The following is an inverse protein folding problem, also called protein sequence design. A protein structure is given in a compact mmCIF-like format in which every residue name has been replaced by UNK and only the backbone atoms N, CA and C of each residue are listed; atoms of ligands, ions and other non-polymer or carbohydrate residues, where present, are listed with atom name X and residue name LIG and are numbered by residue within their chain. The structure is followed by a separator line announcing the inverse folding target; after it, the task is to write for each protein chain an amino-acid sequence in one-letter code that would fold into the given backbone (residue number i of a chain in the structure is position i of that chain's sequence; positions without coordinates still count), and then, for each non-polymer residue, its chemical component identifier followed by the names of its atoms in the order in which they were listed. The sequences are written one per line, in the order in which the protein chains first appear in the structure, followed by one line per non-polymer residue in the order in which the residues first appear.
data_IF_326203882951
#
_entry.id   IF_326203882951
#
_cell.length_a   1.000
_cell.length_b   1.000
_cell.length_c   1.000
_cell.angle_alpha   90.00
_cell.angle_beta   90.00
_cell.angle_gamma   90.00
#
_symmetry.space_group_name_H-M   'P 1'
#
loop_
_entity.id
_entity.type
_entity.pdbx_description
1 polymer ?
#
# COMPACT_ATOMS: atom_id res chain seq x y z
N UNK A 1 -11.11 2.61 -0.14
CA UNK A 1 -9.59 2.00 -0.54
C UNK A 1 -8.62 2.91 0.42
N UNK A 2 -8.70 4.27 0.39
CA UNK A 2 -7.62 4.81 1.25
C UNK A 2 -8.08 4.86 2.96
N UNK A 3 -9.03 4.67 3.39
CA UNK A 3 -9.40 4.57 4.64
C UNK A 3 -9.08 2.86 4.97
N UNK A 4 -9.04 1.97 4.17
CA UNK A 4 -9.21 0.83 4.36
C UNK A 4 -7.43 0.63 4.56
N UNK A 5 -7.15 1.06 3.80
CA UNK A 5 -5.71 1.17 3.87
C UNK A 5 -4.92 1.29 5.11
N UNK A 6 -5.15 3.13 5.53
CA UNK A 6 -4.64 3.27 6.64
C UNK A 6 -5.40 2.46 8.41
N UNK A 7 -6.67 2.03 7.82
CA UNK A 7 -6.87 0.93 8.97
C UNK A 7 -6.07 -0.23 9.26
N UNK A 8 -5.88 -0.61 7.92
CA UNK A 8 -5.01 -2.07 7.69
C UNK A 8 -3.62 -2.06 8.63
N UNK A 9 -3.07 -0.77 8.04
CA UNK A 9 -1.76 -0.24 8.40
C UNK A 9 -1.57 -0.59 10.00
N UNK A 10 -2.87 0.23 10.61
CA UNK A 10 -3.46 0.43 12.31
C UNK A 10 -2.70 -0.07 13.00
N UNK A 11 -4.23 -1.35 12.36
CA UNK A 11 -4.19 -2.43 12.96
C UNK A 11 -2.93 -4.05 12.76
N UNK A 12 -2.50 -3.09 11.84
CA UNK A 12 -0.72 -3.88 12.14
C UNK A 12 0.35 -3.70 12.68
N UNK A 13 0.06 -2.86 13.62
CA UNK A 13 0.41 -1.53 14.82
C UNK A 13 1.55 -1.11 13.93
N UNK A 14 1.10 -0.50 13.29
CA UNK A 14 2.22 0.58 12.03
C UNK A 14 1.06 2.03 11.91
N UNK A 15 2.02 3.28 12.02
CA UNK A 15 1.36 4.40 11.86
C UNK A 15 1.54 4.62 10.65
N UNK A 16 0.12 4.77 9.50
CA UNK A 16 -0.38 5.02 8.51
C UNK A 16 0.35 6.88 8.24
N UNK A 17 1.46 6.77 7.72
CA UNK A 17 2.34 8.14 6.98
C UNK A 17 1.76 8.11 5.39
N UNK A 18 1.04 9.72 5.28
CA UNK A 18 0.66 9.78 3.76
C UNK A 18 2.05 10.58 3.22
N UNK A 19 3.20 10.07 1.85
CA UNK A 19 3.65 10.66 0.94
C UNK A 19 3.52 10.57 0.14
N UNK A 20 4.11 11.97 -0.76
CA UNK A 20 4.01 12.47 -2.22
C UNK A 20 5.19 11.43 -2.99
N UNK A 21 5.20 11.08 -3.73
CA UNK A 21 6.32 9.85 -4.20
C UNK A 21 6.80 10.75 -5.45
N UNK A 22 8.15 11.20 -5.28
CA UNK A 22 8.63 12.10 -6.65
C UNK A 22 9.01 11.14 -7.94
N UNK A 23 7.83 10.39 -8.68
CA UNK A 23 7.85 10.01 -9.87
C UNK A 23 6.46 9.58 -10.19
N UNK A 24 6.54 8.71 -11.34
CA UNK A 24 4.85 8.10 -11.97
C UNK A 24 5.45 6.52 -11.54
N UNK A 25 3.89 5.73 -10.99
CA UNK A 25 3.58 4.47 -11.00
C UNK A 25 2.28 4.38 -11.91
N UNK A 26 2.03 2.89 -11.83
CA UNK A 26 0.82 2.56 -12.90
C UNK A 26 -0.62 3.51 -12.53
N UNK A 27 -0.43 3.91 -11.34
CA UNK A 27 -1.44 5.00 -10.43
C UNK A 27 -1.75 5.87 -11.60
N UNK A 28 -1.15 6.72 -12.22
CA UNK A 28 -0.70 7.70 -13.50
C UNK A 28 -2.18 7.00 -14.18
N UNK A 29 -2.25 5.67 -14.89
CA UNK A 29 -3.26 4.88 -15.30
C UNK A 29 -4.59 4.22 -14.41
N UNK A 30 -4.08 4.29 -13.71
CA UNK A 30 -5.75 3.42 -13.16
C UNK A 30 -6.28 4.68 -12.11
N UNK A 31 -5.76 5.17 -11.15
CA UNK A 31 -6.51 6.14 -10.45
C UNK A 31 -6.52 7.44 -11.25
N UNK A 32 -5.38 7.97 -12.27
CA UNK A 32 -5.40 8.85 -12.56
C UNK A 32 -6.39 8.88 -14.10
N UNK A 33 -6.45 8.14 -14.50
CA UNK A 33 -6.93 7.85 -16.70
C UNK A 33 -8.38 7.31 -16.14
N UNK A 34 -8.19 5.85 -15.45
CA UNK A 34 -9.49 5.05 -15.12
C UNK A 34 -10.08 5.46 -14.12
N UNK A 35 -10.07 5.65 -13.11
CA UNK A 35 -10.75 6.31 -12.30
C UNK A 35 -11.02 5.24 -11.45
N UNK A 36 -9.88 4.29 -11.32
CA UNK A 36 -9.97 3.24 -10.48
C UNK A 36 -9.19 3.58 -8.93
N UNK A 37 -9.70 3.17 -8.08
CA UNK A 37 -9.28 3.58 -6.87
C UNK A 37 -7.86 2.80 -6.56
N UNK A 38 -6.88 3.15 -6.55
CA UNK A 38 -5.29 2.51 -5.98
C UNK A 38 -4.66 3.68 -4.85
N UNK A 39 -4.35 2.86 -4.30
CA UNK A 39 -2.97 3.22 -3.54
C UNK A 39 -1.40 2.56 -3.40
N UNK A 40 -0.53 3.41 -3.25
CA UNK A 40 0.71 3.51 -3.35
C UNK A 40 0.91 2.88 -2.09
N UNK A 41 1.75 1.60 -2.07
CA UNK A 41 2.19 1.20 -0.48
C UNK A 41 2.92 -0.38 -1.00
N UNK A 42 4.07 -0.34 0.02
CA UNK A 42 5.08 -1.46 -0.13
C UNK A 42 5.99 -1.21 1.15
N UNK A 43 7.02 -2.15 1.06
CA UNK A 43 8.28 -1.81 1.82
C UNK A 43 9.61 -1.71 0.72
N UNK A 44 10.55 -0.99 2.07
CA UNK A 44 11.75 -0.33 1.43
C UNK A 44 11.47 1.07 1.11
N UNK A 45 12.34 2.05 0.95
CA UNK A 45 12.65 2.97 0.78
C UNK A 45 12.44 3.10 -0.97
N UNK A 46 11.88 4.01 -1.39
CA UNK A 46 11.84 4.30 -2.91
C UNK A 46 13.32 5.35 -3.35
N UNK A 47 13.82 5.43 -2.17
CA UNK A 47 15.45 6.48 -2.57
C UNK A 47 16.20 5.32 -3.18
N UNK A 48 16.15 4.16 -2.76
CA UNK A 48 17.13 3.29 -3.00
C UNK A 48 16.50 2.64 -4.89
N UNK A 49 15.38 2.64 -5.66
CA UNK A 49 14.95 2.28 -6.25
C UNK A 49 16.15 2.45 -7.31
N UNK A 50 16.55 1.48 -8.23
CA UNK A 50 17.36 1.49 -9.29
C UNK A 50 18.83 2.17 -9.03
N UNK A 51 19.50 2.03 -7.68
CA UNK A 51 20.86 2.21 -7.27
C UNK A 51 21.06 0.78 -7.76
N UNK A 52 22.62 0.79 -7.74
CA UNK A 52 23.51 -0.33 -7.30
C UNK A 52 23.64 -1.70 -6.34
N UNK A 53 23.09 -0.54 -5.27
CA UNK A 53 23.42 -1.59 -4.07
C UNK A 53 21.33 -1.25 -3.34
N UNK A 54 20.46 -1.53 -4.51
CA UNK A 54 19.21 -1.46 -4.43
C UNK A 54 18.90 -2.50 -2.74
N UNK A 55 18.13 -2.59 -1.71
CA UNK A 55 17.85 -2.98 -0.70
C UNK A 55 16.36 -2.91 -0.15
N UNK A 56 16.14 -3.60 0.86
CA UNK A 56 14.68 -3.66 1.24
C UNK A 56 14.73 -4.28 2.81
N UNK A 57 14.80 -3.59 4.12
CA UNK A 57 14.80 -4.47 5.23
C UNK A 57 13.62 -5.96 5.31
N UNK A 58 14.40 -6.84 5.87
CA UNK A 58 13.32 -8.10 5.66
C UNK A 58 12.41 -7.92 6.61
N UNK A 59 12.56 -7.03 7.73
CA UNK A 59 11.25 -6.69 8.94
C UNK A 59 9.96 -6.34 7.86
N UNK A 60 10.48 -5.38 6.65
CA UNK A 60 9.39 -4.49 6.60
C UNK A 60 8.62 -4.76 5.58
N UNK A 61 9.32 -6.37 4.79
CA UNK A 61 9.04 -7.12 3.98
C UNK A 61 7.56 -8.18 4.57
N UNK A 62 8.28 -8.43 5.62
CA UNK A 62 7.10 -9.23 6.50
C UNK A 62 5.74 -8.38 7.06
N UNK A 63 6.00 -7.15 7.40
CA UNK A 63 4.99 -6.02 7.90
C UNK A 63 4.51 -5.56 6.54
N UNK A 64 5.01 -5.15 5.55
CA UNK A 64 4.04 -5.39 4.06
C UNK A 64 3.16 -6.15 3.77
N UNK A 65 3.70 -7.59 3.75
CA UNK A 65 2.64 -8.34 3.86
C UNK A 65 2.07 -8.90 4.74
N UNK A 66 1.89 -8.55 6.35
CA UNK A 66 1.02 -8.24 7.07
C UNK A 66 -0.31 -7.40 6.71
N UNK A 67 -0.34 -6.27 6.74
CA UNK A 67 -0.92 -4.97 5.90
C UNK A 67 -1.67 -5.37 4.99
N UNK A 68 -1.16 -6.04 3.51
CA UNK A 68 -1.86 -6.82 2.41
C UNK A 68 -2.88 -7.55 3.12
N UNK A 69 -2.72 -8.58 4.15
CA UNK A 69 -3.50 -9.49 4.28
C UNK A 69 -4.68 -9.19 5.09
N UNK A 70 -4.39 -7.77 6.06
CA UNK A 70 -5.53 -7.57 6.97
C UNK A 70 -6.20 -6.38 5.76
N UNK A 71 -5.92 -5.84 4.70
CA UNK A 71 -6.17 -5.09 4.09
C UNK A 71 -7.27 -5.77 3.11
N UNK A 72 -6.86 -6.78 2.55
CA UNK A 72 -7.89 -7.63 1.58
C UNK A 72 -8.66 -8.27 2.48
N UNK A 73 -8.48 -8.64 3.84
CA UNK A 73 -9.73 -9.34 4.79
C UNK A 73 -10.83 -8.58 5.06
N UNK A 74 -10.43 -6.81 4.99
CA UNK A 74 -11.05 -6.02 5.76
C UNK A 74 -11.84 -5.79 4.14
N UNK A 75 -11.64 -5.25 3.00
CA UNK A 75 -12.04 -5.25 1.75
C UNK A 75 -12.86 -6.62 1.75
N UNK A 76 -12.74 -7.52 1.86
CA UNK A 76 -13.76 -8.75 1.40
C UNK A 76 -14.97 -8.79 2.79
N UNK A 77 -15.08 -8.44 3.66
CA UNK A 77 -15.63 -8.47 4.98
C UNK A 77 -16.95 -7.30 4.47
N UNK A 78 -15.96 -6.30 4.25
CA UNK A 78 -17.46 -5.54 3.61
C UNK A 78 -17.52 -5.64 2.13
N UNK A 79 -17.40 -6.57 1.48
CA UNK A 79 -18.32 -6.51 -0.12
C UNK A 79 -19.47 -7.29 0.01
N UNK A 80 -19.51 -8.60 1.57
CA UNK A 80 -20.96 -9.63 1.67
C UNK A 80 -21.61 -8.12 2.08
N UNK A 81 -21.91 -6.58 2.02
CA UNK A 81 -22.83 -5.99 2.76
C UNK A 81 -23.29 -5.11 1.35
N UNK A 82 -22.76 -5.54 1.08
CA UNK A 82 -23.22 -4.75 -0.84
C UNK A 82 -23.72 -5.07 -1.37
N UNK A 83 -24.97 -5.85 -1.46
CA UNK A 83 -25.81 -6.78 -2.56
C UNK A 83 -27.26 -6.11 -1.50
#
# INVERSE_FOLDING_TARGET
MAMAARSAIKEAGMEPVSYIRSGCTNGVATAGKRGIPTILFGAGDERLCHMPDECCPLKEIVSAAAVYSILIRNLSANGETGL
#
